data_IF_979075960504
#
_entry.id   IF_979075960504
#
_cell.length_a   1.000
_cell.length_b   1.000
_cell.length_c   1.000
_cell.angle_alpha   90.00
_cell.angle_beta   90.00
_cell.angle_gamma   90.00
#
_symmetry.space_group_name_H-M   'P 1'
#
loop_
_entity.id
_entity.type
_entity.pdbx_description
1 polymer ?
#
# COMPACT_ATOMS: atom_id res chain seq x y z
N UNK A 1 -3.60 1.58 10.79
CA UNK A 1 -1.83 0.81 9.76
C UNK A 1 -1.22 0.53 11.02
N UNK A 2 -0.92 1.83 11.58
CA UNK A 2 0.24 1.94 12.33
C UNK A 2 0.17 0.83 13.75
N UNK A 3 -0.88 0.35 14.26
CA UNK A 3 -0.51 -0.96 15.39
C UNK A 3 -0.08 -2.47 14.63
N UNK A 4 -0.51 -2.47 13.43
CA UNK A 4 0.11 -3.74 13.19
C UNK A 4 1.18 -4.65 12.98
N UNK A 5 1.30 -5.61 13.07
CA UNK A 5 2.52 -6.59 13.27
C UNK A 5 3.33 -5.80 11.60
N UNK A 6 4.46 -5.23 12.14
CA UNK A 6 5.46 -5.07 10.12
C UNK A 6 6.85 -6.01 10.62
N UNK A 7 6.57 -7.08 11.33
CA UNK A 7 7.46 -8.39 11.09
C UNK A 7 9.28 -7.44 11.89
N UNK A 8 10.05 -8.64 11.85
CA UNK A 8 11.44 -8.19 12.09
C UNK A 8 12.45 -7.76 11.07
N UNK A 9 13.62 -7.53 11.39
CA UNK A 9 14.58 -7.67 10.31
C UNK A 9 14.85 -8.56 10.11
N UNK A 10 15.02 -9.61 10.85
CA UNK A 10 15.27 -11.67 10.38
C UNK A 10 13.88 -12.29 10.06
N UNK A 11 12.77 -11.71 10.62
CA UNK A 11 11.82 -12.16 10.28
C UNK A 11 10.68 -11.30 9.36
N UNK A 12 10.95 -10.37 8.26
CA UNK A 12 10.13 -9.59 7.65
C UNK A 12 8.79 -10.32 7.62
N UNK A 13 8.42 -12.21 6.81
CA UNK A 13 7.35 -12.61 6.58
C UNK A 13 6.31 -12.70 7.85
N UNK A 14 7.01 -12.34 8.95
CA UNK A 14 5.93 -12.08 10.48
C UNK A 14 5.06 -10.94 10.56
N UNK A 15 5.00 -9.89 9.48
CA UNK A 15 4.47 -8.80 9.05
C UNK A 15 3.22 -9.37 8.64
N UNK A 16 2.13 -8.12 9.03
CA UNK A 16 0.64 -8.25 8.59
C UNK A 16 0.33 -8.27 7.29
N UNK A 17 -0.65 -8.94 6.76
CA UNK A 17 -0.93 -8.65 5.45
C UNK A 17 -2.80 -8.21 5.68
N UNK A 18 -2.84 -7.01 5.12
CA UNK A 18 -3.98 -6.02 5.51
C UNK A 18 -4.99 -6.09 4.50
N UNK A 19 -5.87 -6.57 4.45
CA UNK A 19 -6.79 -6.48 3.61
C UNK A 19 -7.85 -5.39 3.89
N UNK A 20 -8.18 -4.22 2.88
CA UNK A 20 -9.22 -2.81 3.09
C UNK A 20 -10.17 -2.56 2.13
N UNK A 21 -11.19 -2.62 2.17
CA UNK A 21 -12.56 -2.95 1.59
C UNK A 21 -11.97 -1.48 1.03
N UNK A 22 -12.09 -0.98 0.12
CA UNK A 22 -12.18 0.82 -0.47
C UNK A 22 -13.62 1.01 -1.50
N UNK A 23 -13.94 2.41 -1.45
CA UNK A 23 -15.57 2.20 -2.40
C UNK A 23 -15.36 2.18 -3.40
N UNK A 24 -14.40 2.51 -4.41
CA UNK A 24 -14.22 1.56 -5.48
C UNK A 24 -12.39 2.33 -5.63
N UNK A 25 -11.78 1.15 -6.89
CA UNK A 25 -10.40 1.32 -7.63
C UNK A 25 -11.03 1.88 -9.24
N UNK A 26 -10.34 2.57 -9.69
CA UNK A 26 -10.37 2.78 -10.94
C UNK A 26 -10.86 4.29 -10.71
N UNK A 27 -10.89 4.53 -9.49
CA UNK A 27 -11.71 6.17 -9.40
C UNK A 27 -11.17 6.97 -8.35
N UNK A 28 -11.30 8.35 -8.14
CA UNK A 28 -10.58 9.02 -7.24
C UNK A 28 -9.53 9.51 -7.22
N UNK A 29 -8.96 9.11 -6.16
CA UNK A 29 -7.50 10.31 -5.82
C UNK A 29 -6.63 9.01 -6.71
N UNK A 30 -5.52 9.85 -7.65
CA UNK A 30 -4.63 9.23 -8.40
C UNK A 30 -3.08 9.31 -7.23
N UNK A 31 -3.16 8.16 -7.15
CA UNK A 31 -1.87 7.77 -6.56
C UNK A 31 -0.30 7.05 -7.50
N UNK A 32 1.01 7.91 -7.82
CA UNK A 32 2.18 7.43 -8.62
C UNK A 32 2.36 6.44 -7.58
N UNK A 33 2.80 5.30 -8.38
CA UNK A 33 3.63 4.01 -7.92
C UNK A 33 4.52 3.34 -8.21
N UNK A 34 6.29 3.56 -7.45
CA UNK A 34 7.11 2.97 -8.25
C UNK A 34 7.83 1.98 -7.05
N UNK A 35 8.71 1.04 -7.49
CA UNK A 35 9.78 -0.06 -6.71
C UNK A 35 9.51 -1.20 -8.16
N UNK A 36 9.80 -2.14 -6.86
CA UNK A 36 10.05 -3.58 -7.84
C UNK A 36 8.80 -3.91 -8.39
N UNK A 37 9.05 -5.28 -9.14
CA UNK A 37 8.07 -5.23 -9.81
C UNK A 37 7.21 -4.51 -10.92
N UNK A 38 7.10 -3.11 -11.02
CA UNK A 38 7.10 -1.97 -11.56
C UNK A 38 8.40 -1.91 -13.01
N UNK A 39 7.99 -1.82 -14.43
CA UNK A 39 9.13 -1.28 -15.31
C UNK A 39 9.12 -0.20 -15.53
N UNK A 40 8.02 1.02 -15.55
CA UNK A 40 7.62 2.11 -15.31
C UNK A 40 6.66 2.54 -14.18
N UNK A 41 6.64 3.85 -13.67
CA UNK A 41 5.60 4.16 -12.43
C UNK A 41 4.45 3.90 -13.34
N UNK A 42 3.18 3.41 -12.17
CA UNK A 42 1.76 3.15 -12.69
C UNK A 42 1.11 4.13 -11.57
N UNK A 43 0.04 4.47 -12.02
CA UNK A 43 -1.10 4.73 -11.29
C UNK A 43 -2.46 4.49 -11.23
N UNK A 44 -2.24 3.93 -9.95
CA UNK A 44 -3.52 3.61 -9.23
C UNK A 44 -4.55 4.43 -8.74
N UNK A 45 -5.82 4.90 -9.17
CA UNK A 45 -6.90 5.14 -8.63
C UNK A 45 -8.27 4.60 -7.66
N UNK A 46 -7.92 5.26 -6.48
CA UNK A 46 -8.95 4.78 -5.58
C UNK A 46 -9.61 6.23 -4.71
N UNK A 47 -11.03 5.71 -4.37
CA UNK A 47 -12.14 5.88 -3.62
C UNK A 47 -11.69 5.39 -2.23
N UNK A 48 -11.78 6.41 -0.91
CA UNK A 48 -12.02 6.01 0.19
C UNK A 48 -10.56 5.47 1.41
N UNK A 49 -9.91 5.89 0.56
CA UNK A 49 -8.56 5.90 1.28
C UNK A 49 -8.31 7.26 2.38
N UNK A 50 -7.62 6.92 3.35
CA UNK A 50 -7.11 8.57 4.30
C UNK A 50 -6.94 9.42 3.45
N UNK A 51 -7.00 10.64 3.75
CA UNK A 51 -6.31 11.64 3.36
C UNK A 51 -4.71 11.36 3.95
N UNK A 52 -4.56 11.09 4.87
CA UNK A 52 -2.74 11.00 4.89
C UNK A 52 -2.28 9.29 4.70
N UNK A 53 -3.10 8.54 3.76
CA UNK A 53 -2.72 7.94 3.18
C UNK A 53 -1.07 7.72 2.68
N UNK A 54 -0.68 8.61 1.81
CA UNK A 54 0.11 8.73 1.40
C UNK A 54 1.50 9.02 2.62
N UNK A 55 1.32 9.82 3.56
CA UNK A 55 2.34 9.74 4.49
C UNK A 55 2.20 8.61 5.29
N UNK A 56 0.97 7.56 5.56
CA UNK A 56 1.15 6.57 6.91
C UNK A 56 2.22 5.55 5.34
N UNK A 57 1.63 5.43 3.91
CA UNK A 57 2.71 4.77 3.25
C UNK A 57 4.05 4.93 3.15
N UNK A 58 4.67 6.10 3.36
CA UNK A 58 5.81 6.46 3.51
C UNK A 58 6.52 6.17 4.46
N UNK A 59 5.95 6.02 5.79
CA UNK A 59 6.52 5.61 7.10
C UNK A 59 6.22 4.47 7.06
N UNK A 60 5.56 3.00 6.86
CA UNK A 60 5.68 2.17 6.15
C UNK A 60 6.81 1.54 5.13
N UNK A 61 6.72 1.94 3.80
CA UNK A 61 8.08 2.11 3.46
C UNK A 61 9.60 2.20 3.69
N UNK A 62 9.69 3.18 4.94
CA UNK A 62 11.18 3.48 5.39
C UNK A 62 11.52 1.92 6.23
N UNK A 63 10.63 0.96 6.37
CA UNK A 63 10.97 0.23 7.25
C UNK A 63 11.20 -0.42 6.48
N UNK A 64 11.37 -0.87 5.02
CA UNK A 64 11.30 -2.24 4.73
C UNK A 64 13.36 -2.71 4.97
N UNK A 65 12.91 -3.89 5.43
CA UNK A 65 12.25 -5.51 4.67
C UNK A 65 10.72 -5.38 5.63
N UNK A 66 11.12 -4.72 6.69
CA UNK A 66 9.53 -5.09 7.34
C UNK A 66 8.24 -3.81 6.56
N UNK A 67 7.09 -3.89 7.09
CA UNK A 67 6.23 -3.37 6.97
C UNK A 67 5.20 -4.26 6.84
N UNK A 68 3.96 -3.63 6.41
CA UNK A 68 2.77 -4.05 6.41
C UNK A 68 2.80 -4.64 4.76
N UNK A 69 2.06 -5.60 4.06
CA UNK A 69 1.59 -5.69 2.86
C UNK A 69 -0.05 -5.11 3.24
N UNK A 70 -0.44 -4.46 1.74
CA UNK A 70 -1.72 -4.07 1.68
C UNK A 70 -2.50 -4.78 -0.20
N UNK A 71 -3.88 -5.25 0.77
CA UNK A 71 -4.68 -5.49 -0.42
C UNK A 71 -5.98 -4.48 -0.59
N UNK A 72 -6.06 -3.70 -1.27
CA UNK A 72 -7.58 -3.16 -1.62
C UNK A 72 -8.25 -3.66 -2.24
N UNK A 73 -9.45 -3.86 -1.90
CA UNK A 73 -10.81 -4.64 -2.82
C UNK A 73 -12.07 -3.65 -2.77
N UNK A 74 -12.43 -3.69 -4.24
CA UNK A 74 -13.45 -2.68 -4.38
C UNK A 74 -14.96 -3.57 -5.64
N UNK A 75 -15.27 -4.46 -5.01
CA UNK A 75 -16.27 -5.49 -5.77
C UNK A 75 -15.22 -6.89 -6.16
N UNK A 76 -15.24 -7.23 -7.39
CA UNK A 76 -14.10 -7.95 -8.12
C UNK A 76 -13.14 -7.13 -8.51
N UNK A 77 -12.80 -6.28 -8.13
CA UNK A 77 -11.27 -5.33 -8.33
C UNK A 77 -10.47 -5.55 -6.89
N UNK A 78 -9.29 -6.03 -7.14
CA UNK A 78 -8.09 -5.58 -6.18
C UNK A 78 -6.85 -5.33 -6.67
N UNK A 79 -6.35 -3.99 -5.83
CA UNK A 79 -4.75 -3.85 -6.14
C UNK A 79 -4.13 -4.43 -4.35
N UNK A 80 -3.08 -4.85 -5.06
CA UNK A 80 -1.88 -4.83 -4.14
C UNK A 80 -0.69 -4.09 -3.64
N UNK A 81 -0.18 -3.93 -3.08
CA UNK A 81 0.86 -2.79 -2.36
C UNK A 81 1.64 -3.14 -1.72
N UNK A 82 2.60 -4.04 -2.26
CA UNK A 82 3.61 -4.41 -1.39
C UNK A 82 4.66 -3.33 -0.55
N UNK A 83 4.87 -3.73 0.74
CA UNK A 83 5.97 -2.50 1.47
C UNK A 83 6.91 -1.71 0.81
N UNK A 84 7.36 -2.58 -0.22
CA UNK A 84 8.97 -1.84 -1.13
C UNK A 84 7.95 -1.03 -2.18
N UNK A 85 6.80 -1.13 -2.30
CA UNK A 85 6.30 0.40 -3.16
C UNK A 85 6.61 1.55 -2.75
N UNK A 86 7.33 2.90 -3.60
CA UNK A 86 7.11 3.75 -2.94
C UNK A 86 5.49 4.50 -4.18
N UNK A 87 4.89 5.28 -2.99
CA UNK A 87 3.51 6.08 -3.36
C UNK A 87 3.54 7.90 -2.80
N UNK A 88 3.27 8.08 -4.28
CA UNK A 88 3.08 9.44 -4.07
C UNK A 88 1.80 9.88 -4.96
N UNK A 89 1.64 11.37 -4.75
CA UNK A 89 -0.26 11.83 -5.32
C UNK A 89 -1.13 11.72 -4.19
N UNK A 90 -2.31 11.66 -4.09
CA UNK A 90 -3.32 11.86 -3.52
C UNK A 90 -4.32 13.18 -4.51
#
# INVERSE_FOLDING_TARGET
LRCLACGSDEGPEDSATVIVQVAALGEGAAYTMVGPGLQHPRTLRATGLPVDFVALWAENHKLFPRGIDLILCAGDRLAALPRSLSITGG
#
